data_IF_661068949506
#
_entry.id   IF_661068949506
#
_cell.length_a   1.000
_cell.length_b   1.000
_cell.length_c   1.000
_cell.angle_alpha   90.00
_cell.angle_beta   90.00
_cell.angle_gamma   90.00
#
_symmetry.space_group_name_H-M   'P 1'
#
loop_
_entity.id
_entity.type
_entity.pdbx_description
1 polymer ?
#
# COMPACT_ATOMS: atom_id res chain seq x y z
N UNK A 1 -8.30 -36.85 -20.14
CA UNK A 1 -8.78 -36.02 -20.60
C UNK A 1 -9.84 -34.96 -20.16
N UNK A 2 -10.73 -35.52 -18.92
CA UNK A 2 -11.30 -34.93 -17.97
C UNK A 2 -10.62 -33.83 -17.32
N UNK A 3 -9.71 -33.89 -17.22
CA UNK A 3 -8.51 -33.06 -15.67
C UNK A 3 -7.96 -32.30 -16.80
N UNK A 4 -7.97 -32.44 -17.80
CA UNK A 4 -7.25 -31.06 -18.80
C UNK A 4 -8.34 -30.22 -19.36
N UNK A 5 -9.58 -30.85 -19.54
CA UNK A 5 -10.97 -30.02 -19.97
C UNK A 5 -11.26 -28.92 -18.90
N UNK A 6 -11.20 -29.41 -17.57
CA UNK A 6 -11.29 -28.76 -16.57
C UNK A 6 -10.32 -27.04 -16.17
N UNK A 7 -9.08 -27.23 -16.94
CA UNK A 7 -7.99 -27.08 -16.46
C UNK A 7 -8.10 -25.94 -17.45
N UNK A 8 -8.50 -26.30 -18.79
CA UNK A 8 -8.61 -25.24 -19.57
C UNK A 8 -9.36 -24.49 -19.43
N UNK A 9 -10.68 -24.80 -18.98
CA UNK A 9 -11.94 -23.77 -19.02
C UNK A 9 -12.00 -22.71 -17.76
N UNK A 10 -11.30 -23.44 -16.64
CA UNK A 10 -10.35 -22.70 -15.46
C UNK A 10 -9.66 -21.09 -16.32
N UNK A 11 -8.67 -21.67 -17.22
CA UNK A 11 -7.70 -20.49 -17.85
C UNK A 11 -8.34 -19.62 -19.00
N UNK A 12 -9.52 -20.45 -19.59
CA UNK A 12 -10.62 -19.50 -20.19
C UNK A 12 -11.22 -18.58 -19.28
N UNK A 13 -11.81 -18.88 -18.59
CA UNK A 13 -12.71 -18.03 -17.88
C UNK A 13 -11.75 -16.64 -17.37
N UNK A 14 -10.59 -17.16 -16.75
CA UNK A 14 -9.74 -16.23 -16.10
C UNK A 14 -8.82 -14.99 -17.21
N UNK A 15 -8.94 -15.40 -18.50
CA UNK A 15 -8.27 -14.79 -19.24
C UNK A 15 -9.71 -13.70 -19.89
N UNK A 16 -11.18 -14.08 -19.51
CA UNK A 16 -11.88 -13.15 -19.64
C UNK A 16 -12.17 -12.22 -19.16
N UNK A 17 -11.82 -12.74 -17.79
CA UNK A 17 -12.69 -11.80 -16.58
C UNK A 17 -11.30 -10.70 -16.38
N UNK A 18 -9.72 -11.19 -16.45
CA UNK A 18 -9.04 -10.34 -17.02
C UNK A 18 -8.96 -8.98 -18.24
N UNK A 19 -9.36 -9.56 -19.30
CA UNK A 19 -9.76 -9.07 -20.73
C UNK A 19 -10.67 -7.88 -20.31
N UNK A 20 -11.86 -8.51 -19.52
CA UNK A 20 -12.87 -7.54 -19.55
C UNK A 20 -12.58 -6.39 -18.26
N UNK A 21 -11.77 -6.27 -17.11
CA UNK A 21 -11.46 -5.71 -16.58
C UNK A 21 -9.91 -4.72 -16.99
N UNK A 22 -9.20 -5.23 -18.08
CA UNK A 22 -8.33 -4.44 -18.74
C UNK A 22 -9.21 -3.16 -19.69
N UNK A 23 -10.44 -4.22 -20.39
CA UNK A 23 -11.38 -3.35 -21.58
C UNK A 23 -11.86 -2.19 -20.73
N UNK A 24 -12.37 -1.98 -19.69
CA UNK A 24 -12.99 -1.22 -18.64
C UNK A 24 -12.06 -0.33 -18.10
N UNK A 25 -10.98 -1.01 -17.55
CA UNK A 25 -9.85 0.16 -17.52
C UNK A 25 -9.26 1.40 -18.51
N UNK A 26 -9.32 0.21 -19.48
CA UNK A 26 -9.04 1.37 -20.43
C UNK A 26 -10.01 2.51 -20.93
N UNK A 27 -11.41 1.85 -21.16
CA UNK A 27 -12.24 2.91 -21.23
C UNK A 27 -12.47 4.54 -20.10
N UNK A 28 -12.06 3.79 -18.87
CA UNK A 28 -11.93 4.83 -18.07
C UNK A 28 -10.84 5.58 -17.79
N UNK A 29 -9.73 5.21 -18.50
CA UNK A 29 -8.01 6.02 -18.88
C UNK A 29 -8.50 7.03 -20.02
N UNK A 30 -9.18 6.70 -20.76
CA UNK A 30 -9.50 7.64 -21.91
C UNK A 30 -10.67 8.62 -21.31
N UNK A 31 -11.21 8.65 -20.86
CA UNK A 31 -11.68 9.67 -19.98
C UNK A 31 -11.24 10.86 -19.70
N UNK A 32 -10.06 10.54 -19.22
CA UNK A 32 -8.96 11.66 -18.51
C UNK A 32 -8.09 12.54 -19.38
N UNK A 33 -8.92 12.29 -20.84
CA UNK A 33 -7.89 13.43 -21.83
C UNK A 33 -8.78 14.46 -21.50
N UNK A 34 -9.94 14.48 -21.16
CA UNK A 34 -10.90 15.34 -20.47
C UNK A 34 -10.13 16.49 -19.52
N UNK A 35 -9.36 15.97 -19.25
CA UNK A 35 -8.71 16.59 -18.19
C UNK A 35 -7.30 17.70 -18.35
N UNK A 36 -7.64 18.95 -17.80
CA UNK A 36 -6.63 19.92 -18.22
C UNK A 36 -5.33 19.41 -17.65
N UNK A 37 -4.86 18.44 -17.73
CA UNK A 37 -3.60 17.80 -17.53
C UNK A 37 -2.35 17.89 -18.35
N UNK A 38 -1.30 17.60 -18.40
CA UNK A 38 -0.12 17.52 -18.91
C UNK A 38 -0.21 15.46 -19.38
N UNK A 39 0.49 15.02 -20.28
CA UNK A 39 0.00 13.29 -20.49
C UNK A 39 1.35 12.79 -19.49
N UNK A 40 1.97 13.37 -18.78
CA UNK A 40 2.72 13.27 -17.52
C UNK A 40 1.61 12.72 -16.57
N UNK A 41 1.07 14.03 -16.30
CA UNK A 41 0.48 14.16 -15.15
C UNK A 41 -0.90 13.01 -15.28
N UNK A 42 -2.35 12.98 -16.39
CA UNK A 42 -2.52 12.04 -16.93
C UNK A 42 -2.22 10.49 -16.60
N UNK A 43 -0.65 10.05 -17.10
CA UNK A 43 -0.91 8.64 -16.91
C UNK A 43 -0.04 8.22 -14.99
N UNK A 44 -0.04 9.28 -14.65
CA UNK A 44 -0.02 9.81 -13.16
C UNK A 44 -1.24 9.41 -12.31
N UNK A 45 -2.43 9.96 -12.91
CA UNK A 45 -3.61 9.79 -12.04
C UNK A 45 -3.91 8.93 -12.85
N UNK A 46 -4.21 8.35 -14.12
CA UNK A 46 -4.51 7.37 -14.34
C UNK A 46 -3.99 5.70 -13.61
N UNK A 47 -2.12 6.21 -13.37
CA UNK A 47 -1.65 4.68 -12.48
C UNK A 47 -2.28 4.69 -10.21
N UNK A 48 -2.48 5.70 -10.55
CA UNK A 48 -2.87 6.14 -8.93
C UNK A 48 -4.49 5.47 -8.73
N UNK A 49 -5.50 5.62 -9.63
CA UNK A 49 -6.40 5.89 -9.20
C UNK A 49 -7.57 4.18 -10.23
N UNK A 50 -6.74 4.05 -11.15
CA UNK A 50 -7.25 2.87 -12.01
C UNK A 50 -5.96 1.67 -12.36
N UNK A 51 -4.85 1.79 -11.94
CA UNK A 51 -3.48 0.79 -11.51
C UNK A 51 -3.21 0.90 -13.32
N UNK A 52 -3.42 1.98 -13.85
CA UNK A 52 -3.02 2.10 -14.94
C UNK A 52 -1.43 2.47 -15.43
N UNK A 53 -0.42 1.52 -15.54
CA UNK A 53 0.72 1.59 -15.77
C UNK A 53 2.04 2.07 -16.55
N UNK A 54 0.99 1.29 -18.26
CA UNK A 54 1.36 1.53 -19.48
C UNK A 54 1.62 2.86 -20.10
N UNK A 55 1.12 3.96 -19.79
CA UNK A 55 1.70 5.03 -20.14
C UNK A 55 2.32 5.81 -19.26
N UNK A 56 3.15 5.43 -18.01
CA UNK A 56 4.23 6.06 -17.67
C UNK A 56 5.23 5.80 -18.04
N UNK A 57 6.01 6.89 -17.75
CA UNK A 57 7.55 6.87 -18.82
C UNK A 57 8.38 6.52 -17.77
N UNK A 58 9.89 5.76 -18.17
CA UNK A 58 10.73 5.81 -17.06
C UNK A 58 11.29 6.47 -16.10
N UNK A 59 11.17 7.91 -16.68
CA UNK A 59 12.18 8.93 -15.70
C UNK A 59 11.04 8.99 -14.75
N UNK A 60 9.66 9.56 -14.87
CA UNK A 60 8.19 9.49 -13.87
C UNK A 60 8.72 8.40 -12.80
N UNK A 61 9.07 7.29 -13.40
CA UNK A 61 8.99 6.25 -11.93
C UNK A 61 10.03 6.34 -11.16
N UNK A 62 11.25 6.81 -12.48
CA UNK A 62 12.76 6.69 -11.47
C UNK A 62 12.34 8.41 -10.35
N UNK A 63 11.62 9.13 -11.00
CA UNK A 63 11.34 10.49 -9.75
C UNK A 63 10.73 9.92 -8.77
N UNK A 64 9.89 9.40 -8.86
CA UNK A 64 8.79 8.58 -7.85
C UNK A 64 9.86 7.82 -6.59
N UNK A 65 10.91 7.21 -7.60
CA UNK A 65 11.71 6.25 -6.91
C UNK A 65 12.96 6.82 -5.67
N UNK A 66 13.30 7.79 -6.41
CA UNK A 66 13.89 9.07 -5.77
C UNK A 66 13.39 9.73 -4.24
N UNK A 67 12.47 9.61 -5.05
CA UNK A 67 11.67 10.57 -3.60
C UNK A 67 11.02 9.51 -2.48
N UNK A 68 10.97 8.20 -3.13
CA UNK A 68 10.90 7.22 -1.66
C UNK A 68 9.30 6.95 -1.76
N UNK A 69 8.34 7.12 -2.98
CA UNK A 69 6.98 6.77 -2.77
C UNK A 69 6.44 6.05 -3.94
N UNK A 70 7.63 5.31 -4.95
CA UNK A 70 6.67 3.96 -6.01
C UNK A 70 5.83 3.20 -5.16
N UNK A 71 5.92 2.95 -4.23
CA UNK A 71 4.69 1.94 -3.51
C UNK A 71 3.41 2.45 -4.02
N UNK A 72 3.44 4.04 -3.93
CA UNK A 72 2.16 4.65 -4.36
C UNK A 72 1.63 4.40 -5.86
N UNK A 73 2.64 4.27 -6.59
CA UNK A 73 2.80 4.14 -8.10
C UNK A 73 2.09 2.61 -8.71
N UNK A 74 2.09 1.95 -7.49
CA UNK A 74 1.10 0.29 -7.64
C UNK A 74 -0.20 0.91 -6.74
N UNK A 75 -1.02 0.10 -7.41
CA UNK A 75 -2.32 -0.05 -6.46
C UNK A 75 -2.06 -0.47 -5.42
N UNK A 76 -1.95 -0.06 -4.00
CA UNK A 76 -1.81 -0.45 -2.48
C UNK A 76 -2.98 -1.00 -1.90
N UNK A 77 -2.56 -1.42 -0.57
CA UNK A 77 -3.48 -1.40 0.26
C UNK A 77 -3.87 -0.24 0.61
N UNK A 78 -3.35 0.83 0.53
CA UNK A 78 -3.52 2.12 1.12
C UNK A 78 -5.04 2.58 -0.03
N UNK A 79 -4.91 2.62 -0.96
CA UNK A 79 -5.28 3.09 -2.19
C UNK A 79 -7.29 2.04 -1.61
N UNK A 80 -7.36 0.93 -1.52
CA UNK A 80 -8.23 0.29 -1.12
C UNK A 80 -8.76 1.19 0.22
N UNK A 81 -7.78 1.08 1.71
CA UNK A 81 -8.21 1.60 2.49
C UNK A 81 -8.60 2.76 2.36
N UNK A 82 -8.54 4.44 1.28
CA UNK A 82 -8.99 5.00 1.28
C UNK A 82 -10.22 5.10 0.93
N UNK A 83 -10.52 4.03 -0.31
CA UNK A 83 -11.97 4.11 -1.07
C UNK A 83 -12.53 3.27 0.44
N UNK A 84 -12.49 2.09 0.71
CA UNK A 84 -13.07 1.79 2.07
C UNK A 84 -13.95 2.98 2.96
N UNK A 85 -12.82 3.97 3.45
CA UNK A 85 -12.85 4.71 4.21
C UNK A 85 -14.00 5.78 3.44
N UNK A 86 -13.76 6.48 2.61
CA UNK A 86 -15.15 7.08 1.73
C UNK A 86 -15.91 6.87 1.89
N UNK A 87 -16.21 5.45 1.28
CA UNK A 87 -17.32 4.64 1.41
C UNK A 87 -18.13 4.81 2.94
N UNK A 88 -17.37 4.11 3.82
CA UNK A 88 -17.55 3.97 5.12
C UNK A 88 -18.17 5.46 5.85
N UNK A 89 -17.74 6.25 5.63
CA UNK A 89 -18.20 7.94 5.69
C UNK A 89 -19.80 8.16 5.66
N UNK A 90 -19.78 7.80 3.67
CA UNK A 90 -21.38 7.54 3.20
C UNK A 90 -21.99 6.85 3.70
N UNK A 91 -21.68 5.69 4.33
CA UNK A 91 -22.47 4.82 5.01
C UNK A 91 -22.36 5.21 6.32
N UNK A 92 -21.74 5.97 7.31
CA UNK A 92 -21.96 6.06 8.52
C UNK A 92 -23.29 6.56 9.06
N UNK A 93 -24.02 7.20 7.89
CA UNK A 93 -25.68 7.49 8.52
C UNK A 93 -26.70 6.39 8.02
N UNK A 94 -26.01 4.84 8.07
CA UNK A 94 -27.05 3.60 7.95
C UNK A 94 -26.75 3.42 9.25
N UNK A 95 -28.16 2.47 9.87
CA UNK A 95 -28.06 1.93 10.83
C UNK A 95 -27.06 0.63 11.43
N UNK A 96 -26.52 0.53 12.38
CA UNK A 96 -25.20 -0.56 12.87
C UNK A 96 -26.00 -1.41 13.65
N UNK A 97 -27.37 -1.79 13.09
CA UNK A 97 -28.17 -2.78 13.57
C UNK A 97 -28.86 -3.15 12.73
N UNK A 98 -29.11 -4.48 12.85
CA UNK A 98 -30.63 -4.90 12.04
C UNK A 98 -29.93 -5.33 10.66
N UNK A 99 -30.98 -5.00 9.63
CA UNK A 99 -30.86 -5.14 8.06
C UNK A 99 -29.72 -4.25 8.00
N UNK A 100 -29.61 -3.20 8.05
CA UNK A 100 -28.60 -1.96 7.79
C UNK A 100 -27.33 -2.27 7.65
N UNK A 101 -26.87 -3.11 9.01
CA UNK A 101 -25.39 -3.45 9.15
C UNK A 101 -24.68 -4.55 8.10
N UNK A 102 -25.78 -5.38 7.24
CA UNK A 102 -25.40 -6.11 6.56
C UNK A 102 -25.49 -5.67 5.17
N UNK A 103 -26.17 -4.62 4.79
CA UNK A 103 -26.75 -3.59 3.68
C UNK A 103 -25.51 -2.85 3.69
N UNK A 104 -24.68 -2.38 4.58
CA UNK A 104 -23.17 -1.37 4.94
C UNK A 104 -22.52 -2.47 4.39
N UNK A 105 -21.73 -3.72 4.89
CA UNK A 105 -21.39 -4.65 4.54
C UNK A 105 -20.90 -4.88 3.28
N UNK A 106 -22.52 -5.37 2.58
CA UNK A 106 -22.49 -5.42 1.50
C UNK A 106 -21.95 -4.63 0.21
N UNK A 107 -21.98 -3.57 0.42
CA UNK A 107 -22.11 -2.19 0.22
C UNK A 107 -20.22 -1.87 0.21
N UNK A 108 -19.88 -1.60 1.34
CA UNK A 108 -18.36 -1.88 1.15
C UNK A 108 -17.66 -2.83 0.58
N UNK A 109 -18.15 -4.28 0.63
CA UNK A 109 -17.24 -5.00 0.44
C UNK A 109 -17.22 -5.22 -1.25
N UNK A 110 -18.80 -4.78 -1.42
CA UNK A 110 -18.91 -5.18 -3.45
C UNK A 110 -17.87 -4.19 -3.62
N UNK A 111 -18.28 -2.85 -3.24
CA UNK A 111 -17.19 -1.64 -3.69
C UNK A 111 -15.74 -2.20 -3.72
N UNK A 112 -15.36 -2.72 -2.68
CA UNK A 112 -13.72 -3.39 -2.88
C UNK A 112 -13.20 -4.00 -3.83
N UNK A 113 -14.27 -5.02 -4.26
CA UNK A 113 -13.94 -5.79 -5.20
C UNK A 113 -13.91 -5.43 -6.70
N UNK A 114 -15.27 -3.78 -6.57
CA UNK A 114 -15.82 -3.42 -7.63
C UNK A 114 -14.09 -2.82 -8.10
N UNK A 115 -13.68 -1.80 -6.88
CA UNK A 115 -12.55 -1.59 -7.03
C UNK A 115 -10.91 -2.07 -7.85
N UNK A 116 -11.00 -3.39 -7.25
CA UNK A 116 -9.87 -4.26 -7.37
C UNK A 116 -10.38 -4.47 -9.06
N UNK A 117 -11.43 -4.70 -9.12
CA UNK A 117 -12.00 -5.47 -11.07
C UNK A 117 -11.41 -3.77 -11.33
N UNK A 118 -11.52 -2.85 -11.10
CA UNK A 118 -11.32 -1.46 -12.32
C UNK A 118 -9.88 -1.68 -12.24
N UNK A 119 -8.83 -1.59 -11.44
CA UNK A 119 -7.45 -1.81 -11.56
C UNK A 119 -7.13 -2.79 -11.68
N UNK A 120 -7.78 -3.83 -12.65
CA UNK A 120 -7.41 -4.47 -13.14
C UNK A 120 -6.41 -5.85 -12.32
N UNK A 121 -7.60 -6.04 -11.39
CA UNK A 121 -6.93 -6.92 -10.71
C UNK A 121 -5.94 -7.24 -9.73
N UNK A 122 -5.00 -6.11 -9.62
CA UNK A 122 -3.51 -6.20 -9.09
C UNK A 122 -2.99 -6.80 -8.08
N UNK A 123 -2.15 -7.53 -7.69
CA UNK A 123 -2.45 -8.49 -6.98
C UNK A 123 -2.05 -7.75 -5.22
N UNK A 124 -1.79 -6.31 -5.39
CA UNK A 124 -1.46 -5.71 -3.91
C UNK A 124 -2.79 -5.29 -3.55
N UNK A 125 -3.79 -4.98 -4.63
CA UNK A 125 -5.38 -4.49 -4.20
C UNK A 125 -6.16 -5.84 -3.81
N UNK A 126 -5.60 -6.94 -4.21
CA UNK A 126 -6.13 -8.25 -4.11
C UNK A 126 -6.02 -8.69 -3.09
N UNK A 127 -5.04 -8.48 -2.32
CA UNK A 127 -4.90 -8.75 -0.90
C UNK A 127 -4.98 -7.77 0.05
N UNK A 128 -5.05 -6.70 -0.01
CA UNK A 128 -5.69 -5.25 0.42
C UNK A 128 -7.43 -5.54 1.20
N UNK A 129 -7.70 -6.16 -0.44
CA UNK A 129 -9.06 -6.38 -0.60
C UNK A 129 -9.68 -7.74 0.70
N UNK A 130 -8.94 -8.40 0.29
CA UNK A 130 -9.09 -10.11 1.02
C UNK A 130 -8.98 -9.49 2.74
N UNK A 131 -8.06 -8.84 2.99
CA UNK A 131 -7.56 -8.07 4.49
C UNK A 131 -8.62 -7.34 4.82
N UNK A 132 -9.35 -6.46 4.75
CA UNK A 132 -10.10 -5.49 4.73
C UNK A 132 -12.00 -6.49 4.40
N UNK A 133 -11.87 -7.19 3.71
CA UNK A 133 -12.98 -8.23 3.44
C UNK A 133 -13.47 -8.93 4.74
N UNK A 134 -12.66 -9.67 4.97
CA UNK A 134 -12.29 -10.28 6.60
C UNK A 134 -12.32 -9.24 7.99
N UNK A 135 -11.53 -8.68 7.84
CA UNK A 135 -12.17 -7.39 8.90
C UNK A 135 -12.98 -7.09 8.72
N UNK A 136 -14.12 -5.88 7.84
CA UNK A 136 -15.41 -6.10 7.72
C UNK A 136 -16.32 -7.45 8.20
N UNK A 137 -15.92 -8.57 7.84
CA UNK A 137 -17.29 -9.46 7.88
C UNK A 137 -16.73 -9.93 9.36
N UNK A 138 -15.72 -9.98 10.16
CA UNK A 138 -15.62 -9.78 11.50
C UNK A 138 -16.77 -9.00 12.53
N UNK A 139 -16.29 -7.54 12.02
CA UNK A 139 -17.54 -6.53 12.63
C UNK A 139 -18.61 -6.97 11.83
N UNK A 140 -18.98 -6.98 10.72
CA UNK A 140 -20.56 -7.71 10.61
C UNK A 140 -21.14 -9.05 11.37
N UNK A 141 -20.37 -9.59 11.84
CA UNK A 141 -20.74 -10.69 13.11
C UNK A 141 -20.68 -10.45 14.06
N UNK A 142 -20.39 -9.00 14.51
CA UNK A 142 -20.08 -8.21 15.80
C UNK A 142 -19.16 -9.58 16.79
N UNK A 143 -17.97 -9.79 15.93
CA UNK A 143 -16.82 -10.35 16.70
C UNK A 143 -16.01 -9.39 17.07
N UNK A 144 -15.42 -9.58 18.12
CA UNK A 144 -13.96 -8.56 17.82
C UNK A 144 -12.95 -8.97 17.07
N UNK A 145 -12.60 -8.54 16.38
CA UNK A 145 -11.55 -8.47 15.32
C UNK A 145 -10.29 -7.86 16.09
N UNK A 146 -9.20 -9.19 16.00
CA UNK A 146 -8.04 -8.84 16.05
C UNK A 146 -7.35 -8.47 14.71
N UNK A 147 -6.16 -7.64 14.27
CA UNK A 147 -5.88 -7.60 13.53
C UNK A 147 -4.85 -8.34 13.03
N UNK A 148 -4.25 -9.36 13.93
CA UNK A 148 -2.86 -10.36 13.51
C UNK A 148 -3.68 -11.38 13.10
N UNK A 149 -5.22 -11.65 13.89
CA UNK A 149 -6.29 -12.78 13.15
C UNK A 149 -6.08 -12.49 12.07
N UNK A 150 -6.85 -11.22 11.50
CA UNK A 150 -7.20 -11.04 10.07
C UNK A 150 -6.47 -11.32 9.26
N UNK A 151 -4.70 -11.19 9.46
CA UNK A 151 -3.54 -10.86 8.56
C UNK A 151 -3.30 -12.66 8.44
N UNK A 152 -3.58 -12.89 9.79
CA UNK A 152 -2.68 -14.69 9.41
C UNK A 152 -4.13 -15.32 8.69
N UNK A 153 -5.32 -15.14 8.57
CA UNK A 153 -6.22 -15.89 7.57
C UNK A 153 -6.31 -15.65 6.32
N UNK A 154 -6.04 -14.50 6.12
CA UNK A 154 -5.61 -13.35 4.57
C UNK A 154 -4.46 -14.17 3.92
N UNK A 155 -3.34 -14.10 5.25
CA UNK A 155 -2.15 -15.24 4.73
C UNK A 155 -2.42 -16.64 4.21
N UNK A 156 -3.32 -17.67 5.08
CA UNK A 156 -3.99 -18.87 4.58
C UNK A 156 -4.56 -18.94 3.95
N UNK A 157 -5.19 -17.75 3.72
CA UNK A 157 -6.43 -18.05 2.08
C UNK A 157 -5.31 -18.00 0.63
N UNK A 158 -4.12 -16.81 0.60
CA UNK A 158 -3.78 -16.67 -0.61
C UNK A 158 -3.15 -17.84 -0.18
N UNK A 159 -2.15 -18.50 0.24
CA UNK A 159 -1.11 -19.60 0.42
C UNK A 159 -2.00 -21.09 0.16
N UNK A 160 -3.10 -21.31 0.56
CA UNK A 160 -3.97 -22.23 0.44
C UNK A 160 -4.79 -22.60 -1.55
N UNK A 161 -4.89 -21.56 -1.80
CA UNK A 161 -4.91 -20.77 -3.20
C UNK A 161 -3.62 -21.32 -3.88
N UNK A 162 -2.77 -20.52 -3.71
CA UNK A 162 -1.49 -20.82 -4.79
C UNK A 162 -0.46 -20.46 -3.01
N UNK A 163 0.31 -21.69 -3.20
CA UNK A 163 1.37 -21.41 -2.12
C UNK A 163 2.63 -20.35 -2.50
N UNK A 164 3.05 -20.51 -3.94
CA UNK A 164 4.33 -19.98 -4.72
C UNK A 164 4.26 -18.69 -4.66
N UNK A 165 3.06 -17.70 -3.63
CA UNK A 165 2.63 -16.44 -3.39
C UNK A 165 4.10 -15.84 -2.53
N UNK A 166 4.23 -17.32 -1.32
CA UNK A 166 5.29 -16.91 -0.13
C UNK A 166 6.67 -16.16 -1.26
N UNK A 167 6.65 -16.75 -2.18
CA UNK A 167 8.35 -16.21 -3.16
C UNK A 167 7.70 -15.04 -3.97
N UNK A 168 6.34 -14.91 -3.59
CA UNK A 168 6.04 -13.24 -4.26
C UNK A 168 7.08 -11.90 -3.13
N UNK A 169 7.74 -11.02 -3.91
CA UNK A 169 8.08 -9.99 -2.82
C UNK A 169 7.09 -9.01 -2.90
N UNK A 170 5.69 -9.12 -3.60
CA UNK A 170 4.87 -8.18 -3.15
C UNK A 170 4.04 -8.88 -2.13
N UNK A 171 3.76 -9.88 -2.22
CA UNK A 171 3.31 -10.53 -0.74
C UNK A 171 3.87 -10.66 0.20
N UNK A 172 5.52 -10.79 -0.11
CA UNK A 172 6.18 -10.66 1.69
C UNK A 172 6.13 -9.31 1.91
N UNK A 173 6.27 -8.22 1.12
CA UNK A 173 6.70 -6.75 1.36
C UNK A 173 5.11 -6.18 2.26
N UNK A 174 3.93 -6.61 1.72
CA UNK A 174 3.01 -6.00 2.18
C UNK A 174 2.67 -6.90 3.01
N UNK A 175 2.73 -8.33 3.84
CA UNK A 175 2.51 -8.75 4.76
C UNK A 175 3.39 -8.38 6.10
N UNK A 176 4.75 -8.42 6.02
CA UNK A 176 5.17 -7.76 6.80
C UNK A 176 5.20 -5.90 6.56
N UNK A 177 4.91 -5.20 6.24
CA UNK A 177 4.42 -3.73 6.29
C UNK A 177 3.75 -4.18 7.18
N UNK A 178 2.10 -4.49 7.16
CA UNK A 178 1.36 -4.85 7.86
C UNK A 178 1.38 -5.28 8.92
N UNK A 179 2.15 -6.31 9.24
CA UNK A 179 2.87 -7.00 10.65
C UNK A 179 3.34 -5.60 11.50
N UNK A 180 4.50 -5.06 10.76
CA UNK A 180 5.16 -3.95 11.90
C UNK A 180 4.32 -3.09 11.78
N UNK A 181 3.18 -2.76 11.19
CA UNK A 181 2.64 -1.53 11.23
C UNK A 181 1.26 -1.96 12.70
N UNK A 182 1.07 -3.09 12.96
CA UNK A 182 0.42 -3.48 13.87
C UNK A 182 0.93 -3.80 15.05
N UNK A 183 2.17 -4.17 15.29
CA UNK A 183 3.11 -4.46 16.19
C UNK A 183 3.77 -2.87 16.47
N UNK A 184 4.52 -2.06 16.12
CA UNK A 184 5.46 -0.84 15.76
C UNK A 184 4.34 0.17 16.44
N UNK A 185 2.98 0.45 15.94
CA UNK A 185 2.64 1.59 15.89
C UNK A 185 1.68 2.10 17.59
N UNK A 186 1.04 0.81 18.11
CA UNK A 186 0.61 1.19 19.31
C UNK A 186 1.65 1.31 20.18
N UNK A 187 3.05 0.69 20.23
CA UNK A 187 3.82 1.34 21.05
C UNK A 187 4.66 2.91 20.71
N UNK A 188 4.84 3.05 18.94
CA UNK A 188 5.20 4.54 19.08
C UNK A 188 4.01 5.55 19.83
N UNK A 189 2.47 5.22 19.95
CA UNK A 189 1.79 5.85 20.36
C UNK A 189 1.91 5.80 22.09
N UNK A 190 2.16 4.99 22.50
CA UNK A 190 2.62 4.68 24.34
C UNK A 190 3.58 6.30 24.62
N UNK A 191 4.73 5.44 23.43
CA UNK A 191 6.07 6.55 23.92
C UNK A 191 6.13 8.07 24.15
N UNK A 192 4.63 8.27 22.51
CA UNK A 192 4.86 9.76 22.86
C UNK A 192 3.30 10.26 22.41
N UNK A 193 2.75 10.45 23.61
CA UNK A 193 1.27 10.63 23.74
C UNK A 193 1.19 12.14 23.19
N UNK A 194 0.57 12.17 21.65
CA UNK A 194 0.41 13.58 21.19
C UNK A 194 -1.00 13.75 21.63
N UNK A 195 -1.31 14.96 22.47
CA UNK A 195 -2.71 15.58 23.34
C UNK A 195 -3.21 16.42 22.49
N UNK A 196 -2.91 16.80 21.40
CA UNK A 196 -3.40 17.74 20.31
C UNK A 196 -3.71 17.28 19.37
N UNK A 197 -4.84 17.45 19.10
CA UNK A 197 -6.10 16.43 18.08
C UNK A 197 -5.59 16.68 16.49
N UNK A 198 -5.06 18.12 16.18
CA UNK A 198 -4.34 18.86 14.97
C UNK A 198 -2.72 17.94 14.62
N UNK A 199 -1.55 17.86 15.51
CA UNK A 199 -0.48 16.75 15.58
C UNK A 199 -1.39 15.23 15.58
N UNK A 200 -2.02 14.77 16.25
CA UNK A 200 -2.44 13.68 16.12
C UNK A 200 -2.36 12.80 15.07
N UNK A 201 -3.41 13.21 13.95
CA UNK A 201 -3.03 12.36 12.59
C UNK A 201 -1.81 12.67 11.77
N UNK A 202 -1.09 13.47 11.75
CA UNK A 202 -0.13 13.38 11.33
C UNK A 202 1.05 12.96 12.29
N UNK A 203 0.91 13.15 13.32
CA UNK A 203 2.13 11.67 14.18
C UNK A 203 1.67 10.26 13.85
N UNK A 204 0.51 9.72 13.72
CA UNK A 204 0.02 8.62 13.13
C UNK A 204 0.60 8.50 11.75
N UNK A 205 0.44 9.11 10.84
CA UNK A 205 1.18 9.13 9.69
C UNK A 205 2.30 8.43 9.60
N UNK A 206 2.99 9.55 10.60
CA UNK A 206 4.84 9.10 10.74
C UNK A 206 5.11 7.83 11.78
N UNK A 207 4.27 7.48 12.57
CA UNK A 207 4.14 6.07 13.21
C UNK A 207 4.12 4.83 12.31
N UNK A 208 3.13 4.96 11.46
CA UNK A 208 2.72 3.76 10.19
C UNK A 208 3.88 3.94 9.28
N UNK A 209 4.32 5.27 8.93
CA UNK A 209 5.33 4.96 7.70
C UNK A 209 6.37 4.69 8.21
N UNK A 210 7.19 4.86 9.23
CA UNK A 210 8.47 4.22 10.25
C UNK A 210 7.94 2.89 10.45
N UNK A 211 6.70 2.54 10.54
CA UNK A 211 6.73 1.33 11.19
C UNK A 211 6.71 0.37 9.91
N UNK A 212 5.94 0.47 8.69
CA UNK A 212 6.16 -0.04 8.05
C UNK A 212 7.54 -0.53 6.94
N UNK A 213 8.27 1.03 6.82
CA UNK A 213 9.76 0.66 7.01
C UNK A 213 10.49 0.18 7.16
N UNK A 214 10.68 0.22 9.12
CA UNK A 214 11.50 -0.54 9.74
C UNK A 214 10.82 -2.14 9.05
N UNK A 215 9.76 -2.68 8.63
CA UNK A 215 9.66 -4.02 8.35
C UNK A 215 9.98 -4.23 7.17
N UNK A 216 10.03 -3.76 6.26
CA UNK A 216 10.36 -3.85 4.59
C UNK A 216 11.71 -3.51 3.91
N UNK A 217 12.50 -2.18 5.24
CA UNK A 217 13.54 -1.83 4.60
C UNK A 217 14.75 -3.24 4.07
N UNK A 218 15.00 -4.22 4.77
CA UNK A 218 15.69 -4.74 4.37
C UNK A 218 15.81 -5.70 3.60
N UNK A 219 14.16 -5.99 3.29
CA UNK A 219 13.74 -6.72 1.91
C UNK A 219 13.72 -5.62 0.51
N UNK A 220 13.44 -4.38 0.97
CA UNK A 220 13.98 -3.49 0.02
C UNK A 220 15.36 -3.64 -0.59
N UNK A 221 16.67 -3.44 0.52
CA UNK A 221 17.81 -3.61 0.09
C UNK A 221 18.22 -4.67 -0.63
N UNK A 222 17.48 -5.99 -0.34
CA UNK A 222 18.02 -6.91 -0.79
C UNK A 222 17.17 -7.76 -2.31
N UNK A 223 16.12 -6.80 -2.42
CA UNK A 223 15.30 -6.48 -3.71
C UNK A 223 15.74 -6.14 -4.74
N UNK A 224 15.74 -4.64 -4.37
CA UNK A 224 15.67 -3.53 -4.86
C UNK A 224 17.22 -2.98 -5.25
N UNK A 225 18.03 -2.98 -4.15
CA UNK A 225 19.31 -2.47 -4.22
C UNK A 225 19.35 -1.21 -4.01
N UNK A 226 18.46 -0.32 -3.43
CA UNK A 226 18.18 1.29 -3.16
C UNK A 226 17.09 1.56 -1.83
N UNK A 227 17.31 2.66 -1.65
CA UNK A 227 16.55 2.71 -0.01
C UNK A 227 16.49 4.32 -0.29
N UNK A 228 15.51 4.65 -0.25
CA UNK A 228 15.25 6.57 -0.12
C UNK A 228 15.35 7.57 1.72
N UNK A 229 16.17 7.77 1.71
CA UNK A 229 16.56 8.17 2.88
C UNK A 229 15.58 10.13 2.89
N UNK A 230 14.95 10.62 1.92
CA UNK A 230 13.94 10.96 2.03
C UNK A 230 12.39 11.06 2.16
N UNK A 231 11.85 9.57 2.20
CA UNK A 231 10.49 8.95 2.42
C UNK A 231 9.87 9.36 3.32
N UNK A 232 10.06 9.67 4.44
CA UNK A 232 9.60 10.29 5.69
C UNK A 232 8.54 11.62 5.09
N UNK A 233 9.33 12.53 4.45
CA UNK A 233 9.42 13.87 4.18
C UNK A 233 8.60 13.79 3.17
N UNK A 234 8.41 13.03 2.38
CA UNK A 234 7.86 12.42 0.75
C UNK A 234 6.79 11.95 0.93
N UNK A 235 6.67 11.41 2.03
CA UNK A 235 5.19 10.25 1.91
C UNK A 235 4.30 11.02 2.67
N UNK A 236 4.81 11.72 3.62
CA UNK A 236 3.66 12.56 4.39
C UNK A 236 2.59 13.75 3.22
N UNK A 237 3.11 14.74 2.61
CA UNK A 237 2.46 15.17 1.76
C UNK A 237 2.09 14.52 -0.07
N UNK A 238 2.45 13.47 0.10
CA UNK A 238 1.63 12.76 -0.98
C UNK A 238 0.92 11.85 -0.63
N UNK A 239 0.92 11.30 0.34
CA UNK A 239 -0.27 10.17 0.91
C UNK A 239 -1.20 11.28 1.18
N UNK A 240 -1.35 12.32 2.02
CA UNK A 240 -1.98 13.58 2.01
C UNK A 240 -2.75 13.76 0.84
N UNK A 241 -2.08 14.05 -0.26
CA UNK A 241 -2.88 14.19 -1.85
C UNK A 241 -3.16 13.45 -2.42
N UNK A 242 -2.85 12.02 -1.93
CA UNK A 242 -3.61 10.55 -2.82
C UNK A 242 -5.01 10.41 -2.00
N UNK A 243 -5.27 10.80 -0.63
CA UNK A 243 -6.13 10.66 0.18
C UNK A 243 -7.06 11.49 -0.02
N UNK A 244 -6.97 12.66 -0.93
CA UNK A 244 -7.99 13.66 -1.39
C UNK A 244 -8.10 13.31 -3.17
N UNK A 245 -6.89 12.80 -3.90
CA UNK A 245 -7.35 12.40 -5.03
C UNK A 245 -7.88 11.65 -5.48
N UNK A 246 -7.75 10.16 -4.69
CA UNK A 246 -8.13 8.83 -5.33
C UNK A 246 -9.84 8.99 -5.25
N UNK A 247 -10.34 9.87 -3.93
CA UNK A 247 -11.98 9.73 -4.21
C UNK A 247 -12.32 10.76 -4.93
N UNK A 248 -11.90 11.65 -5.17
CA UNK A 248 -12.14 13.15 -5.96
C UNK A 248 -12.27 12.69 -7.36
N UNK A 249 -10.97 11.94 -7.66
CA UNK A 249 -11.02 11.27 -9.34
C UNK A 249 -11.97 10.31 -9.93
N UNK A 250 -12.71 9.92 -8.63
CA UNK A 250 -13.70 8.66 -9.36
C UNK A 250 -14.73 9.36 -9.23
N UNK A 251 -14.96 10.66 -7.76
CA UNK A 251 -16.42 11.30 -8.26
C UNK A 251 -16.00 11.69 -9.38
N UNK A 252 -15.74 12.71 -9.71
CA UNK A 252 -15.26 13.01 -11.02
C UNK A 252 -15.72 12.11 -12.04
N UNK A 253 -15.23 11.08 -12.55
CA UNK A 253 -15.28 9.68 -13.52
C UNK A 253 -16.85 9.63 -13.25
N UNK A 254 -17.59 9.52 -12.40
CA UNK A 254 -18.59 9.41 -11.99
C UNK A 254 -20.03 10.42 -12.22
N UNK A 255 -19.55 11.65 -12.40
CA UNK A 255 -20.12 12.62 -12.20
C UNK A 255 -20.44 13.15 -13.70
N UNK A 256 -21.98 14.11 -14.16
CA UNK A 256 -22.17 14.10 -15.10
C UNK A 256 -21.71 15.27 -15.78
N UNK A 257 -20.95 15.42 -17.22
CA UNK A 257 -20.29 16.56 -17.86
C UNK A 257 -21.24 17.79 -17.88
N UNK A 258 -22.68 17.51 -17.82
CA UNK A 258 -24.05 18.76 -17.81
C UNK A 258 -24.27 18.89 -16.63
N UNK A 259 -24.09 18.63 -15.25
CA UNK A 259 -24.19 19.22 -14.61
C UNK A 259 -23.48 20.03 -13.74
N UNK A 260 -23.58 21.07 -13.51
CA UNK A 260 -23.41 21.99 -12.17
C UNK A 260 -22.60 21.62 -10.66
N UNK A 261 -20.95 22.22 -11.17
CA UNK A 261 -20.18 21.79 -10.16
C UNK A 261 -18.73 21.08 -11.03
N UNK A 262 -19.38 20.60 -12.00
CA UNK A 262 -18.44 19.74 -12.99
C UNK A 262 -16.91 20.16 -13.01
N UNK A 263 -17.07 21.73 -13.27
CA UNK A 263 -15.95 22.65 -13.05
C UNK A 263 -15.05 21.93 -12.19
N UNK A 264 -15.07 22.62 -11.13
CA UNK A 264 -15.16 22.34 -9.57
C UNK A 264 -14.76 20.88 -9.23
N UNK A 265 -15.21 20.18 -9.36
CA UNK A 265 -13.95 18.69 -9.18
C UNK A 265 -13.33 18.83 -9.77
N UNK A 266 -13.58 18.90 -11.02
CA UNK A 266 -12.26 18.35 -12.09
C UNK A 266 -10.77 19.70 -11.73
N UNK A 267 -11.41 20.98 -11.05
CA UNK A 267 -10.33 21.86 -10.99
C UNK A 267 -9.61 21.47 -9.49
N UNK A 268 -10.40 20.52 -8.64
CA UNK A 268 -9.98 20.06 -7.74
C UNK A 268 -8.64 18.77 -7.72
N UNK A 269 -8.98 17.95 -8.66
CA UNK A 269 -8.79 16.70 -9.53
C UNK A 269 -7.37 17.31 -10.28
N UNK A 270 -7.55 18.18 -10.74
CA UNK A 270 -5.67 18.85 -11.65
C UNK A 270 -4.86 19.60 -10.62
N UNK A 271 -5.68 20.17 -9.61
CA UNK A 271 -5.02 20.96 -8.89
C UNK A 271 -3.81 19.80 -7.86
N UNK A 272 -4.83 19.03 -7.58
CA UNK A 272 -4.01 17.54 -6.76
C UNK A 272 -2.88 16.85 -7.88
N UNK A 273 -3.19 16.34 -8.40
CA UNK A 273 -1.54 16.08 -9.53
C UNK A 273 -1.10 17.25 -9.59
N UNK A 274 -1.11 18.27 -9.97
CA UNK A 274 -0.11 19.48 -10.24
C UNK A 274 0.84 19.58 -8.76
N UNK A 275 -0.23 19.33 -7.63
CA UNK A 275 0.78 19.23 -5.84
C UNK A 275 1.45 18.04 -5.42
N UNK A 276 0.51 16.87 -6.26
CA UNK A 276 1.50 16.10 -6.33
C UNK A 276 2.98 15.65 -7.08
N UNK A 277 2.83 16.06 -8.43
CA UNK A 277 4.06 16.03 -9.20
C UNK A 277 5.12 16.99 -8.38
N UNK A 278 4.76 18.16 -8.15
CA UNK A 278 5.55 19.13 -7.77
C UNK A 278 6.20 19.25 -6.18
N UNK A 279 5.70 18.27 -5.28
CA UNK A 279 6.46 17.75 -4.29
C UNK A 279 7.06 16.68 -4.24
N UNK A 280 6.80 15.46 -5.65
CA UNK A 280 7.95 14.65 -5.96
C UNK A 280 8.91 15.14 -6.79
N UNK A 281 9.08 15.79 -7.36
CA UNK A 281 9.78 16.76 -8.19
C UNK A 281 11.04 17.49 -7.35
N UNK A 282 10.39 18.27 -5.81
CA UNK A 282 11.40 18.85 -5.22
C UNK A 282 12.06 17.60 -4.35
N UNK A 283 11.66 16.58 -4.01
CA UNK A 283 12.22 15.64 -3.04
C UNK A 283 13.47 14.66 -3.68
N UNK A 284 12.61 14.69 -5.15
CA UNK A 284 13.94 13.61 -6.63
C UNK A 284 15.13 14.41 -6.70
N UNK A 285 15.08 15.52 -6.70
CA UNK A 285 16.25 16.22 -6.93
C UNK A 285 17.38 16.18 -5.71
N UNK A 286 17.37 15.97 -4.22
CA UNK A 286 17.65 16.52 -3.15
C UNK A 286 18.72 15.87 -3.25
N UNK A 287 20.18 15.56 -2.92
CA UNK A 287 21.12 15.29 -2.46
C UNK A 287 20.66 14.55 -1.41
N UNK A 288 21.47 13.02 -2.16
CA UNK A 288 21.79 11.88 -0.51
C UNK A 288 20.16 11.16 -0.51
N UNK A 289 18.76 11.58 -2.01
CA UNK A 289 18.19 11.27 -1.76
C UNK A 289 17.59 9.52 -1.61
N UNK A 290 18.78 9.01 -2.28
CA UNK A 290 18.73 7.23 -1.50
C UNK A 290 20.34 7.13 -1.45
N UNK A 291 20.03 6.13 -0.81
CA UNK A 291 21.02 5.26 -0.20
C UNK A 291 21.53 3.90 -1.45
N UNK A 292 22.11 3.53 -2.04
CA UNK A 292 22.46 2.25 -3.24
C UNK A 292 23.35 1.50 -2.42
N UNK A 293 22.79 -0.30 -2.32
CA UNK A 293 23.71 -1.05 -1.54
C UNK A 293 22.53 -2.36 -2.00
N UNK A 294 23.09 -3.30 -1.77
CA UNK A 294 23.05 -5.11 -1.84
C UNK A 294 23.05 -5.81 -0.58
N UNK A 295 22.41 -6.32 -0.29
CA UNK A 295 22.22 -7.20 0.93
C UNK A 295 22.42 -8.48 0.38
N UNK A 296 23.16 -8.99 0.91
CA UNK A 296 23.14 -10.69 0.27
C UNK A 296 22.12 -11.02 0.86
N UNK A 297 21.39 -12.43 0.96
CA UNK A 297 20.43 -13.77 1.76
C UNK A 297 21.03 -13.41 2.96
N UNK A 298 22.16 -13.65 3.46
CA UNK A 298 22.41 -14.06 4.94
C UNK A 298 22.70 -12.47 5.86
N UNK A 299 22.62 -11.98 4.66
CA UNK A 299 22.66 -9.90 5.75
C UNK A 299 21.26 -9.65 5.90
N UNK A 300 20.16 -9.91 4.78
CA UNK A 300 18.98 -9.88 5.26
C UNK A 300 18.17 -10.45 6.04
N UNK A 301 18.48 -11.81 6.13
CA UNK A 301 18.12 -12.41 7.43
C UNK A 301 18.91 -12.30 8.47
N UNK A 302 20.26 -12.14 8.78
CA UNK A 302 20.52 -11.64 10.26
C UNK A 302 19.89 -10.01 10.77
N UNK A 303 20.14 -9.10 9.40
CA UNK A 303 19.01 -8.13 10.66
C UNK A 303 17.56 -8.14 10.80
N UNK A 304 17.27 -9.02 9.88
CA UNK A 304 15.64 -9.62 10.51
C UNK A 304 16.05 -10.28 12.08
N UNK A 305 16.93 -11.08 12.11
CA UNK A 305 17.63 -11.79 13.30
C UNK A 305 17.69 -11.05 14.33
N UNK A 306 18.20 -9.54 14.07
CA UNK A 306 18.70 -8.29 14.76
C UNK A 306 17.08 -7.71 15.03
N UNK A 307 16.19 -7.43 13.81
CA UNK A 307 15.34 -7.22 14.61
C UNK A 307 14.25 -7.76 15.82
N UNK A 308 14.04 -9.20 15.47
CA UNK A 308 13.45 -9.85 16.24
C UNK A 308 14.11 -9.75 17.60
N UNK A 309 15.51 -9.98 18.06
CA UNK A 309 16.51 -9.92 19.20
C UNK A 309 15.70 -8.28 19.66
N UNK A 310 15.74 -7.60 18.75
CA UNK A 310 14.88 -6.04 19.81
C UNK A 310 14.31 -6.24 19.87
N UNK A 311 12.91 -6.76 18.93
CA UNK A 311 11.73 -7.11 20.13
C UNK A 311 11.49 -7.62 21.00
N UNK A 312 12.31 -8.88 21.24
CA UNK A 312 11.89 -9.44 22.33
C UNK A 312 12.61 -8.83 23.43
N UNK A 313 13.62 -7.87 23.40
CA UNK A 313 14.50 -7.47 24.27
C UNK A 313 13.46 -6.07 24.83
N UNK A 314 12.23 -5.66 23.83
CA UNK A 314 11.69 -4.41 24.18
C UNK A 314 10.47 -5.24 25.23
N UNK A 315 10.70 -6.63 24.94
CA UNK A 315 9.17 -7.24 25.69
C UNK A 315 9.90 -8.06 27.04
N UNK A 316 10.91 -8.43 26.89
CA UNK A 316 11.76 -9.11 28.43
C UNK A 316 12.32 -8.40 29.41
N UNK A 317 13.08 -7.19 28.45
CA UNK A 317 13.92 -6.82 28.94
C UNK A 317 15.34 -6.96 29.74
N UNK A 318 15.47 -8.33 29.15
CA UNK A 318 16.36 -9.31 29.76
C UNK A 318 18.23 -8.62 29.09
N UNK A 319 19.00 -9.16 30.02
CA UNK A 319 20.59 -8.25 29.54
C UNK A 319 21.28 -8.98 28.03
N UNK A 320 20.77 -10.39 28.09
CA UNK A 320 21.30 -11.67 27.54
C UNK A 320 20.69 -11.67 26.06
N UNK A 321 19.29 -11.16 26.01
CA UNK A 321 19.06 -10.84 25.04
C UNK A 321 19.24 -9.40 23.83
N UNK A 322 19.68 -8.49 24.88
CA UNK A 322 20.71 -6.96 24.62
C UNK A 322 22.16 -7.74 23.70
N UNK A 323 22.55 -8.59 24.60
CA UNK A 323 24.21 -8.94 24.13
C UNK A 323 23.78 -9.72 22.85
N UNK A 324 22.79 -10.54 22.72
CA UNK A 324 22.82 -10.92 21.51
C UNK A 324 22.27 -10.49 20.25
N UNK A 325 21.73 -9.55 20.59
CA UNK A 325 21.35 -8.37 19.21
C UNK A 325 22.50 -7.72 18.97
N UNK A 326 23.43 -7.21 19.75
CA UNK A 326 24.23 -6.36 19.42
C UNK A 326 25.58 -7.42 19.08
N UNK A 327 26.12 -8.76 19.38
CA UNK A 327 26.65 -9.09 19.10
C UNK A 327 25.99 -9.82 17.41
N UNK A 328 24.97 -9.85 16.58
CA UNK A 328 24.66 -10.48 15.64
C UNK A 328 24.80 -9.00 14.77
N UNK A 329 24.26 -8.07 15.07
CA UNK A 329 24.44 -6.44 14.32
C UNK A 329 25.98 -6.94 14.31
N UNK A 330 26.88 -6.53 15.35
CA UNK A 330 28.72 -6.51 14.99
C UNK A 330 29.25 -7.48 13.93
N UNK A 331 28.42 -8.84 13.69
CA UNK A 331 28.78 -10.07 12.94
C UNK A 331 28.59 -9.38 11.67
N UNK A 332 26.99 -8.89 11.09
CA UNK A 332 26.95 -8.22 10.29
C UNK A 332 27.43 -7.38 9.57
N UNK A 333 27.93 -6.21 10.59
CA UNK A 333 28.48 -4.75 10.19
C UNK A 333 30.04 -5.47 9.45
N UNK A 334 31.01 -6.45 10.15
CA UNK A 334 31.83 -6.33 10.00
C UNK A 334 31.89 -7.04 8.69
N UNK A 335 31.17 -8.36 8.38
CA UNK A 335 31.05 -8.93 6.89
C UNK A 335 30.59 -7.62 5.88
N UNK A 336 29.76 -6.81 6.28
CA UNK A 336 29.46 -5.75 5.39
C UNK A 336 30.89 -4.73 4.84
N UNK A 337 31.79 -4.69 6.14
CA UNK A 337 32.97 -3.63 6.18
C UNK A 337 33.68 -4.50 5.33
N UNK A 338 33.77 -5.96 5.18
CA UNK A 338 34.86 -6.57 5.04
C UNK A 338 34.41 -6.88 3.28
N UNK A 339 33.34 -6.60 2.88
CA UNK A 339 33.19 -6.40 1.52
C UNK A 339 33.43 -5.01 0.93
N UNK A 340 33.71 -4.28 1.54
CA UNK A 340 34.04 -2.89 0.58
C UNK A 340 35.30 -2.51 0.79
N UNK A 341 36.45 -3.20 1.11
CA UNK A 341 37.62 -3.07 1.21
C UNK A 341 38.19 -4.04 0.12
N UNK A 342 37.55 -4.79 -0.32
CA UNK A 342 37.65 -6.26 -1.70
C UNK A 342 37.18 -5.17 -3.35
#
# INVERSE_FOLDING_TARGET
DYYASRGLGDVYKRQSLDLLATKAQYSLVNTFDRLRLSDEEKSILATLTLGYKKAMSRETKRRFSLAGVSHILAVSGFHVAVICGFLSFFCSFMPRWGIGRWVRYIILVGSLWGFVFITGLAPSAVRAALMLSLYLTGRALRRVTDGYNTLAAAAFCMLAYNPYYLFDVGFQLSYLAVFFILFLVPRFKEWIVVRNPLLAMPWEWITVSIAAQIGTALLCFYYFGQFSTVFLFTNLPVTLLAMFLIPFAFLWLGYPVDFYGYDWIQKIVEGLVHGMVRVVDVFSVMPYATITGRFSFFEMLGGYGFLVLCLIYMKIREPKVLLAALTLLLIISVKILSLIHI
#
